data_IF_385728115656
#
_entry.id   IF_385728115656
#
_cell.length_a   1.000
_cell.length_b   1.000
_cell.length_c   1.000
_cell.angle_alpha   90.00
_cell.angle_beta   90.00
_cell.angle_gamma   90.00
#
_symmetry.space_group_name_H-M   'P 1'
#
loop_
_entity.id
_entity.type
_entity.pdbx_description
1 polymer ?
#
# COMPACT_ATOMS: atom_id res chain seq x y z
N UNK A 1 -92.80 -27.72 -5.16
CA UNK A 1 -92.21 -28.43 -4.09
C UNK A 1 -90.74 -28.13 -4.37
N UNK A 2 -90.57 -27.18 -2.95
CA UNK A 2 -90.47 -27.55 -2.27
C UNK A 2 -89.07 -27.59 -1.13
N UNK A 3 -88.16 -27.17 -1.13
CA UNK A 3 -87.68 -26.79 0.65
C UNK A 3 -86.41 -27.73 1.42
N UNK A 4 -85.60 -27.20 0.85
CA UNK A 4 -85.05 -26.62 2.46
C UNK A 4 -83.87 -27.45 3.33
N UNK A 5 -83.19 -26.66 4.21
CA UNK A 5 -82.06 -27.59 5.02
C UNK A 5 -80.83 -27.56 4.78
N UNK A 6 -79.79 -26.83 4.58
CA UNK A 6 -79.50 -25.96 5.60
C UNK A 6 -78.42 -26.92 6.76
N UNK A 7 -77.26 -26.86 6.85
CA UNK A 7 -76.14 -26.41 7.69
C UNK A 7 -74.85 -27.31 7.78
N UNK A 8 -74.36 -26.84 8.36
CA UNK A 8 -72.99 -26.89 8.85
C UNK A 8 -71.68 -27.72 7.51
N UNK A 9 -70.39 -26.34 7.92
CA UNK A 9 -69.40 -26.09 8.53
C UNK A 9 -68.53 -27.19 8.22
N UNK A 10 -67.19 -27.54 8.63
CA UNK A 10 -66.12 -26.78 8.60
C UNK A 10 -65.28 -26.78 7.06
N UNK A 11 -64.74 -26.07 6.59
CA UNK A 11 -63.43 -24.72 6.71
C UNK A 11 -62.40 -25.57 7.94
N UNK A 12 -61.57 -25.95 6.88
CA UNK A 12 -60.09 -25.87 7.88
C UNK A 12 -59.22 -25.93 6.63
N UNK A 13 -58.79 -24.53 6.31
CA UNK A 13 -57.59 -24.21 4.95
C UNK A 13 -57.56 -23.15 5.01
N UNK A 14 -57.70 -22.05 5.97
CA UNK A 14 -56.68 -21.12 6.23
C UNK A 14 -55.39 -20.64 6.14
N UNK A 15 -54.98 -21.01 4.51
CA UNK A 15 -53.55 -20.54 4.36
C UNK A 15 -53.47 -19.29 5.29
N UNK A 16 -52.19 -18.71 6.25
CA UNK A 16 -51.91 -17.47 6.59
C UNK A 16 -51.28 -16.71 5.32
N UNK A 17 -52.47 -15.85 5.10
CA UNK A 17 -52.24 -14.74 4.36
C UNK A 17 -51.18 -13.78 5.05
N UNK A 18 -49.56 -14.30 5.11
CA UNK A 18 -48.81 -13.29 6.04
C UNK A 18 -49.16 -11.80 5.02
N UNK A 19 -49.74 -10.87 5.63
CA UNK A 19 -49.53 -9.62 5.33
C UNK A 19 -48.67 -9.22 5.69
N UNK A 20 -47.07 -9.07 5.39
CA UNK A 20 -46.06 -8.48 5.77
C UNK A 20 -46.57 -7.47 6.05
N UNK A 21 -46.75 -6.61 7.06
CA UNK A 21 -47.09 -5.19 7.23
C UNK A 21 -45.64 -4.17 7.29
N UNK A 22 -45.51 -3.99 6.48
CA UNK A 22 -44.34 -3.46 6.16
C UNK A 22 -44.70 -1.91 7.08
N UNK A 23 -44.41 -1.91 8.20
CA UNK A 23 -44.30 -1.24 9.02
C UNK A 23 -43.67 -0.14 8.96
N UNK A 24 -43.56 0.68 7.73
CA UNK A 24 -41.91 1.71 7.33
C UNK A 24 -42.58 2.29 5.90
N UNK A 25 -42.81 3.37 6.44
CA UNK A 25 -43.56 4.73 5.37
C UNK A 25 -42.53 3.75 3.58
N UNK A 26 -42.98 3.11 2.59
CA UNK A 26 -42.19 3.31 1.70
C UNK A 26 -41.27 4.30 1.19
N UNK A 27 -41.88 5.37 1.19
CA UNK A 27 -41.32 7.09 1.05
C UNK A 27 -40.35 7.28 1.82
N UNK A 28 -40.29 6.80 3.49
CA UNK A 28 -39.05 6.80 3.67
C UNK A 28 -38.32 5.75 3.83
N UNK A 29 -38.21 4.85 3.48
CA UNK A 29 -37.73 3.53 3.32
C UNK A 29 -36.41 4.61 1.95
N UNK A 30 -37.47 4.46 0.92
CA UNK A 30 -36.30 5.39 -0.48
C UNK A 30 -35.83 6.38 0.04
N UNK A 31 -36.05 7.26 1.13
CA UNK A 31 -35.35 8.22 1.20
C UNK A 31 -34.29 8.14 2.03
N UNK A 32 -33.85 7.06 2.79
CA UNK A 32 -33.05 6.35 3.72
C UNK A 32 -31.79 5.41 2.78
N UNK A 33 -32.35 4.93 1.56
CA UNK A 33 -31.71 4.37 0.98
C UNK A 33 -30.44 5.31 -0.09
N UNK A 34 -31.48 6.93 -0.62
CA UNK A 34 -30.95 7.73 -1.21
C UNK A 34 -29.79 8.18 -0.29
N UNK A 35 -30.16 8.30 0.97
CA UNK A 35 -29.25 9.40 2.23
C UNK A 35 -27.61 8.24 1.94
N UNK A 36 -27.63 6.85 1.78
CA UNK A 36 -26.84 5.73 2.36
C UNK A 36 -26.45 6.10 0.74
N UNK A 37 -27.14 6.15 0.04
CA UNK A 37 -26.11 6.04 -1.27
C UNK A 37 -25.47 7.57 -1.58
N UNK A 38 -25.80 8.60 -1.33
CA UNK A 38 -25.17 9.39 -1.07
C UNK A 38 -23.98 9.88 0.13
N UNK A 39 -23.87 9.17 1.35
CA UNK A 39 -23.20 8.66 2.32
C UNK A 39 -22.02 7.90 1.36
N UNK A 40 -22.57 6.76 1.00
CA UNK A 40 -21.09 6.01 0.80
C UNK A 40 -20.30 6.75 -0.80
N UNK A 41 -21.38 7.25 -1.80
CA UNK A 41 -20.77 8.16 -2.63
C UNK A 41 -19.92 9.17 -2.27
N UNK A 42 -19.64 9.98 -1.38
CA UNK A 42 -19.00 11.12 -0.76
C UNK A 42 -17.59 9.80 -0.19
N UNK A 43 -17.78 8.70 0.85
CA UNK A 43 -16.81 8.28 0.85
C UNK A 43 -15.71 7.76 -0.31
N UNK A 44 -16.63 7.29 -1.20
CA UNK A 44 -16.04 6.50 -2.61
C UNK A 44 -14.97 7.69 -2.92
N UNK A 45 -15.74 8.77 -2.84
CA UNK A 45 -15.03 9.91 -3.53
C UNK A 45 -13.51 10.26 -3.03
N UNK A 46 -13.98 10.34 -1.60
CA UNK A 46 -12.80 10.53 -0.71
C UNK A 46 -11.41 9.50 -0.56
N UNK A 47 -11.70 8.00 -1.07
CA UNK A 47 -11.02 7.34 -0.92
C UNK A 47 -10.74 7.21 -2.28
N UNK A 48 -11.25 7.30 -3.03
CA UNK A 48 -10.37 7.76 -4.81
C UNK A 48 -9.40 8.81 -4.62
N UNK A 49 -9.75 9.82 -3.71
CA UNK A 49 -8.73 11.50 -3.73
C UNK A 49 -7.70 10.69 -3.07
N UNK A 50 -7.74 10.29 -1.60
CA UNK A 50 -6.60 9.41 -1.27
C UNK A 50 -6.08 8.46 -2.36
N UNK A 51 -6.14 7.84 -2.98
CA UNK A 51 -5.52 6.21 -3.80
C UNK A 51 -4.71 7.16 -5.13
N UNK A 52 -5.72 8.33 -5.14
CA UNK A 52 -4.62 9.15 -6.59
C UNK A 52 -3.63 9.86 -5.78
N UNK A 53 -3.50 10.20 -4.32
CA UNK A 53 -2.04 11.20 -3.77
C UNK A 53 -1.42 10.01 -3.15
N UNK A 54 -1.61 8.89 -3.04
CA UNK A 54 -0.87 7.76 -2.52
C UNK A 54 -0.57 7.63 -3.98
N UNK A 55 -0.95 7.52 -4.70
CA UNK A 55 -0.18 6.70 -6.25
C UNK A 55 0.74 7.91 -6.92
N UNK A 56 0.68 9.18 -6.76
CA UNK A 56 1.25 10.12 -6.96
C UNK A 56 2.70 10.36 -6.08
N UNK A 57 2.30 10.16 -4.81
CA UNK A 57 3.66 10.11 -3.67
C UNK A 57 4.67 8.82 -3.99
N UNK A 58 3.95 7.80 -3.78
CA UNK A 58 4.05 6.53 -4.57
C UNK A 58 5.37 6.85 -5.51
N UNK A 59 5.20 7.50 -6.29
CA UNK A 59 5.90 7.81 -7.81
C UNK A 59 6.92 8.72 -7.80
N UNK A 60 7.03 9.69 -6.60
CA UNK A 60 7.70 10.35 -6.29
C UNK A 60 8.74 9.78 -5.31
N UNK A 61 8.45 8.66 -5.17
CA UNK A 61 9.49 8.29 -3.62
C UNK A 61 10.31 7.03 -4.61
N UNK A 62 9.22 6.30 -5.68
CA UNK A 62 10.09 5.68 -6.50
C UNK A 62 10.79 6.34 -7.01
N UNK A 63 10.61 7.27 -7.95
CA UNK A 63 11.76 8.39 -8.45
C UNK A 63 13.24 8.84 -7.96
N UNK A 64 12.70 8.99 -6.26
CA UNK A 64 13.70 9.49 -5.39
C UNK A 64 14.83 8.51 -5.02
N UNK A 65 14.04 7.08 -4.71
CA UNK A 65 14.77 5.93 -4.36
C UNK A 65 15.78 5.18 -5.82
N UNK A 66 15.15 5.56 -6.92
CA UNK A 66 15.96 5.27 -8.12
C UNK A 66 17.00 6.24 -8.61
N UNK A 67 16.49 7.71 -7.92
CA UNK A 67 17.88 9.05 -7.73
C UNK A 67 18.97 8.61 -7.06
N UNK A 68 18.88 8.40 -5.88
CA UNK A 68 19.51 8.06 -4.77
C UNK A 68 20.11 6.49 -4.80
N UNK A 69 19.74 5.71 -5.03
CA UNK A 69 19.90 3.90 -4.98
C UNK A 69 21.15 4.15 -5.23
N UNK A 70 22.37 5.05 -5.54
CA UNK A 70 24.01 4.59 -5.57
C UNK A 70 24.62 5.62 -4.50
N UNK A 71 23.46 6.04 -3.78
CA UNK A 71 24.60 7.34 -3.20
C UNK A 71 25.27 7.43 -1.82
N UNK A 72 24.75 6.11 -1.32
CA UNK A 72 25.24 5.68 -0.25
C UNK A 72 26.45 4.63 -0.94
N UNK A 73 26.41 3.61 -1.75
CA UNK A 73 27.59 2.99 -2.32
C UNK A 73 28.72 3.94 -2.84
N UNK A 74 28.47 4.70 -3.46
CA UNK A 74 29.70 5.73 -3.82
C UNK A 74 30.36 6.67 -2.79
N UNK A 75 29.47 6.77 -2.06
CA UNK A 75 29.94 7.74 -0.81
C UNK A 75 30.74 6.52 -0.22
N UNK A 76 30.68 5.29 0.20
CA UNK A 76 31.23 4.48 0.88
C UNK A 76 32.68 3.76 0.08
N UNK A 77 32.72 3.96 -1.36
CA UNK A 77 34.02 4.36 -1.96
C UNK A 77 34.90 5.48 -2.07
N UNK A 78 34.52 6.10 -1.38
CA UNK A 78 35.59 7.50 -1.78
C UNK A 78 36.90 7.44 -0.61
N UNK A 79 36.49 6.81 0.51
CA UNK A 79 37.36 6.66 1.52
C UNK A 79 38.50 5.63 0.54
N UNK A 80 38.09 4.82 -0.30
CA UNK A 80 39.17 3.66 -0.53
C UNK A 80 39.85 3.99 -2.08
N UNK A 81 39.06 5.04 -2.67
CA UNK A 81 39.99 5.96 -3.90
C UNK A 81 40.56 6.77 -2.89
N UNK A 82 40.64 7.81 -1.97
CA UNK A 82 41.57 8.42 -1.22
C UNK A 82 42.53 7.47 -0.98
N UNK A 83 42.44 6.51 0.07
CA UNK A 83 43.60 5.61 0.25
C UNK A 83 44.42 4.99 -0.67
N UNK A 84 43.86 5.21 -2.28
CA UNK A 84 44.25 3.93 -3.32
C UNK A 84 45.43 5.42 -3.67
N UNK A 85 44.96 6.82 -3.83
CA UNK A 85 45.22 7.97 -3.87
C UNK A 85 47.17 7.79 -3.63
N UNK A 86 46.74 8.02 -1.83
CA UNK A 86 47.80 8.13 -0.73
C UNK A 86 48.80 7.50 -1.09
N UNK A 87 48.33 5.17 -1.54
CA UNK A 87 49.50 5.03 -1.19
C UNK A 87 49.98 4.80 -3.22
N UNK A 88 49.48 5.40 -4.06
CA UNK A 88 50.28 5.72 -5.11
C UNK A 88 51.17 6.60 -4.66
N UNK A 89 50.96 7.68 -4.34
CA UNK A 89 52.00 8.66 -3.96
C UNK A 89 52.99 8.32 -3.37
N UNK A 90 52.70 7.57 -1.54
CA UNK A 90 53.70 6.56 -1.28
C UNK A 90 54.58 5.79 -2.21
N UNK A 91 53.99 5.27 -2.93
CA UNK A 91 55.35 4.48 -4.26
C UNK A 91 55.71 5.49 -5.13
N UNK A 92 55.41 6.69 -5.39
CA UNK A 92 56.57 7.71 -6.36
C UNK A 92 57.45 8.10 -5.81
N UNK A 93 57.42 8.12 -4.02
CA UNK A 93 58.51 8.60 -3.27
C UNK A 93 59.82 8.42 -3.22
N UNK A 94 61.11 9.03 -3.00
CA UNK A 94 62.66 8.57 -2.97
C UNK A 94 62.68 7.69 -1.98
N UNK A 95 61.78 7.34 -0.97
CA UNK A 95 61.98 6.59 0.03
C UNK A 95 60.98 5.07 0.10
N UNK A 96 60.45 5.10 -1.21
CA UNK A 96 59.40 4.39 -1.50
C UNK A 96 59.56 2.32 -1.24
N UNK A 97 59.69 1.90 -0.75
CA UNK A 97 59.32 0.52 -0.70
C UNK A 97 58.28 -0.46 -1.16
N UNK A 98 58.93 -1.61 -1.37
CA UNK A 98 57.61 -2.70 -1.61
C UNK A 98 57.06 -3.29 -1.05
N UNK A 99 57.76 -3.62 0.20
CA UNK A 99 56.71 -3.98 1.56
C UNK A 99 55.89 -2.93 1.93
N UNK A 100 56.37 -1.76 2.15
CA UNK A 100 54.69 -0.55 2.46
C UNK A 100 54.57 -0.04 1.49
N UNK A 101 54.60 -0.64 0.72
CA UNK A 101 53.52 0.02 -0.79
C UNK A 101 52.58 -1.79 -0.73
N UNK A 102 52.96 -2.41 -0.68
CA UNK A 102 51.84 -4.29 0.09
C UNK A 102 51.35 -3.94 0.94
N UNK A 103 51.78 -3.08 1.75
CA UNK A 103 50.92 -3.25 3.55
C UNK A 103 49.79 -2.35 3.05
N UNK A 104 50.27 -1.17 2.44
CA UNK A 104 48.92 -0.28 2.10
C UNK A 104 47.61 -0.44 1.25
N UNK A 105 48.32 -1.46 0.33
CA UNK A 105 47.30 -2.31 -0.42
C UNK A 105 46.61 -3.50 0.06
N UNK A 106 47.14 -3.91 1.21
CA UNK A 106 46.40 -4.68 2.08
C UNK A 106 45.24 -4.31 2.97
N UNK A 107 45.38 -2.77 3.47
CA UNK A 107 44.95 -2.01 4.07
C UNK A 107 43.44 -1.55 3.42
N UNK A 108 43.97 -1.40 1.98
CA UNK A 108 43.14 -0.70 1.34
C UNK A 108 41.82 -1.69 1.19
N UNK A 109 42.74 -3.25 0.53
CA UNK A 109 41.59 -4.26 0.63
C UNK A 109 40.63 -4.69 1.40
N UNK A 110 41.25 -4.83 3.06
CA UNK A 110 40.20 -4.55 4.10
C UNK A 110 39.38 -3.95 4.24
N UNK A 111 39.69 -2.72 4.01
CA UNK A 111 38.69 -1.39 3.67
C UNK A 111 37.71 -1.75 3.23
N UNK A 112 38.00 -2.51 1.60
CA UNK A 112 36.91 -2.44 0.98
C UNK A 112 36.14 -3.54 1.20
N UNK A 113 36.85 -4.91 1.89
CA UNK A 113 36.24 -5.89 2.49
C UNK A 113 34.83 -5.31 3.91
N UNK A 114 35.30 -4.83 4.53
CA UNK A 114 34.43 -4.12 5.65
C UNK A 114 33.54 -2.93 5.93
N UNK A 115 33.35 -2.34 4.24
CA UNK A 115 32.53 -1.78 3.28
C UNK A 115 31.20 -2.29 3.76
#
# INVERSE_FOLDING_TARGET
>A
MSNEEINNIEDENLEPEVEVEINEDPAALLEDARNKADEHWNELLRAKADMENLRRRQARDLENAHKHALDKFVAELLPIYDSMELGLNAANGEEASIDAVREGLEMTMKMFLSS
#
